data_IF_159980164921
#
_entry.id   IF_159980164921
#
_cell.length_a   1.000
_cell.length_b   1.000
_cell.length_c   1.000
_cell.angle_alpha   90.00
_cell.angle_beta   90.00
_cell.angle_gamma   90.00
#
_symmetry.space_group_name_H-M   'P 1'
#
loop_
_entity.id
_entity.type
_entity.pdbx_description
1 polymer ?
#
# COMPACT_ATOMS: atom_id res chain seq x y z
N UNK A 1 29.48 -14.53 12.74
CA UNK A 1 28.26 -13.91 13.59
C UNK A 1 27.77 -12.57 13.13
N UNK A 2 26.32 -12.84 12.63
CA UNK A 2 25.41 -11.64 12.98
C UNK A 2 24.17 -12.33 12.30
N UNK A 3 23.55 -12.47 13.97
CA UNK A 3 21.75 -11.80 14.09
C UNK A 3 20.89 -11.83 13.12
N UNK A 4 20.40 -13.26 12.80
CA UNK A 4 18.98 -13.26 12.60
C UNK A 4 18.53 -12.85 13.78
N UNK A 5 17.68 -11.58 13.90
CA UNK A 5 17.08 -10.98 15.30
C UNK A 5 15.30 -11.83 14.25
N UNK A 6 15.25 -12.72 14.74
CA UNK A 6 13.87 -13.28 14.84
C UNK A 6 13.10 -12.52 15.34
N UNK A 7 11.82 -12.45 14.66
CA UNK A 7 11.11 -11.36 15.46
C UNK A 7 10.14 -12.26 15.88
N UNK A 8 10.11 -11.42 17.03
CA UNK A 8 9.10 -12.01 18.82
C UNK A 8 7.91 -11.28 17.71
N UNK A 9 6.80 -12.27 17.66
CA UNK A 9 5.26 -12.36 17.21
C UNK A 9 4.81 -12.84 19.02
N UNK A 10 4.20 -11.77 19.42
CA UNK A 10 3.72 -11.81 20.85
C UNK A 10 2.61 -12.79 20.32
N UNK A 11 1.55 -13.83 20.87
CA UNK A 11 0.97 -14.43 20.72
C UNK A 11 -0.36 -13.90 20.33
N UNK A 12 -0.43 -12.52 20.48
CA UNK A 12 -2.30 -12.23 20.30
C UNK A 12 -2.87 -11.62 19.27
N UNK A 13 -2.17 -12.27 18.23
CA UNK A 13 -3.04 -11.89 17.27
C UNK A 13 -2.16 -10.57 16.53
N UNK A 14 -2.71 -10.67 15.40
CA UNK A 14 -2.37 -9.29 14.63
C UNK A 14 -3.43 -8.59 13.39
N UNK A 15 -3.75 -7.14 13.77
CA UNK A 15 -4.94 -6.95 12.90
C UNK A 15 -3.99 -6.22 11.41
N UNK A 16 -4.57 -6.75 9.92
CA UNK A 16 -3.11 -6.24 9.29
C UNK A 16 -4.31 -4.73 8.56
N UNK A 17 -3.90 -4.03 7.83
CA UNK A 17 -4.72 -2.90 7.58
C UNK A 17 -3.71 -2.07 6.51
N UNK A 18 -4.67 -1.51 5.56
CA UNK A 18 -4.32 -0.85 4.49
C UNK A 18 -4.76 0.78 4.65
N UNK A 19 -3.66 1.77 4.56
CA UNK A 19 -4.25 3.00 4.42
C UNK A 19 -3.92 4.16 3.34
N UNK A 20 -3.68 5.53 2.93
CA UNK A 20 -2.98 6.14 2.79
C UNK A 20 -2.60 7.39 3.35
N UNK A 21 -1.93 8.24 3.65
CA UNK A 21 -1.68 10.02 4.41
C UNK A 21 -1.09 10.36 3.15
N UNK A 22 -1.77 11.63 3.54
CA UNK A 22 -0.92 13.22 3.17
C UNK A 22 -0.65 14.22 3.67
N UNK A 23 -0.47 15.51 3.45
CA UNK A 23 -0.16 16.65 4.59
C UNK A 23 -1.42 16.78 5.20
N UNK A 24 -2.64 16.66 4.16
CA UNK A 24 -3.80 17.59 4.55
C UNK A 24 -4.93 16.15 5.36
N UNK A 25 -3.99 14.80 5.83
CA UNK A 25 -4.68 14.22 6.89
C UNK A 25 -4.90 12.30 6.67
N UNK A 26 -5.13 11.92 6.76
CA UNK A 26 -5.43 10.22 6.42
C UNK A 26 -6.72 9.95 5.72
N UNK A 27 -6.35 8.72 5.21
CA UNK A 27 -7.73 8.25 4.47
C UNK A 27 -8.19 6.89 5.19
N UNK A 28 -9.20 6.72 4.82
CA UNK A 28 -10.00 5.78 5.40
C UNK A 28 -8.86 4.53 5.39
N UNK A 29 -8.81 3.44 6.81
CA UNK A 29 -8.05 2.51 6.90
C UNK A 29 -8.73 1.32 6.52
N UNK A 30 -8.37 0.49 5.87
CA UNK A 30 -9.08 -0.65 5.16
C UNK A 30 -8.55 -1.82 5.92
N UNK A 31 -9.58 -2.78 6.82
CA UNK A 31 -9.11 -3.68 7.28
C UNK A 31 -8.91 -5.58 6.56
N UNK A 32 -7.52 -5.50 6.64
CA UNK A 32 -7.33 -7.06 5.36
C UNK A 32 -7.23 -8.28 6.50
N UNK A 33 -8.58 -9.16 6.28
CA UNK A 33 -8.82 -10.36 6.91
C UNK A 33 -7.91 -11.26 6.35
N UNK A 34 -6.63 -12.10 6.63
CA UNK A 34 -5.64 -12.88 6.30
C UNK A 34 -4.56 -11.92 5.75
N UNK A 35 -4.06 -13.38 4.97
CA UNK A 35 -2.46 -12.59 4.34
C UNK A 35 -2.78 -11.79 3.37
N UNK A 36 -2.62 -10.99 2.73
CA UNK A 36 -2.41 -10.15 2.03
C UNK A 36 -1.33 -10.51 0.66
N UNK A 37 -2.41 -10.68 -0.37
CA UNK A 37 -1.28 -11.38 -1.64
C UNK A 37 -1.38 -9.83 -2.97
N UNK A 38 -0.92 -10.25 -3.71
CA UNK A 38 -0.71 -9.64 -4.96
C UNK A 38 -2.02 -9.09 -5.69
N UNK A 39 -2.92 -9.83 -5.43
CA UNK A 39 -4.56 -9.81 -6.22
C UNK A 39 -5.41 -8.82 -5.32
N UNK A 40 -5.60 -9.53 -3.95
CA UNK A 40 -6.05 -8.63 -2.72
C UNK A 40 -5.65 -7.36 -2.88
N UNK A 41 -4.23 -6.91 -2.87
CA UNK A 41 -3.69 -5.38 -2.46
C UNK A 41 -4.07 -4.56 -3.91
N UNK A 42 -4.22 -5.30 -5.31
CA UNK A 42 -4.76 -4.86 -6.15
C UNK A 42 -6.32 -4.52 -6.20
N UNK A 43 -7.53 -4.89 -5.79
CA UNK A 43 -8.39 -4.56 -5.21
C UNK A 43 -8.61 -3.30 -4.09
N UNK A 44 -7.77 -3.81 -3.28
CA UNK A 44 -8.03 -2.63 -2.33
C UNK A 44 -7.16 -0.96 -3.15
N UNK A 45 -6.13 -1.39 -3.45
CA UNK A 45 -6.16 -0.63 -4.63
C UNK A 45 -7.44 0.21 -5.31
N UNK A 46 -8.16 -0.71 -6.49
CA UNK A 46 -8.99 -0.20 -6.98
C UNK A 46 -10.34 0.91 -6.45
N UNK A 47 -10.53 -0.23 -5.42
CA UNK A 47 -11.60 -0.06 -4.72
C UNK A 47 -11.44 1.51 -3.68
N UNK A 48 -10.56 2.00 -3.04
CA UNK A 48 -9.87 2.74 -1.96
C UNK A 48 -8.79 3.84 -2.92
N UNK A 49 -8.11 3.65 -3.60
CA UNK A 49 -6.91 4.89 -4.10
C UNK A 49 -7.67 5.95 -4.22
N UNK A 50 -8.22 6.22 -5.04
CA UNK A 50 -9.20 7.22 -5.86
C UNK A 50 -9.44 8.10 -5.02
N UNK A 51 -10.89 6.84 -4.24
CA UNK A 51 -11.54 7.75 -2.93
C UNK A 51 -10.97 7.99 -2.08
N UNK A 52 -10.00 7.94 -1.57
CA UNK A 52 -9.10 8.34 -0.52
C UNK A 52 -8.17 9.28 -1.00
N UNK A 53 -7.45 9.72 -2.51
CA UNK A 53 -7.03 11.18 -2.91
C UNK A 53 -8.25 12.35 -2.71
N UNK A 54 -9.55 11.85 -3.47
CA UNK A 54 -10.86 12.89 -3.10
C UNK A 54 -10.89 13.31 -1.65
N UNK A 55 -11.08 12.17 -1.10
CA UNK A 55 -11.40 12.74 0.64
C UNK A 55 -10.09 13.11 1.49
N UNK A 56 -8.81 13.53 0.55
CA UNK A 56 -7.71 14.18 1.25
C UNK A 56 -7.80 15.37 0.34
N UNK A 57 -8.63 16.05 -0.47
CA UNK A 57 -8.61 17.07 -1.48
C UNK A 57 -7.87 17.00 -2.72
N UNK A 58 -7.41 15.89 -2.78
CA UNK A 58 -6.14 16.01 -3.91
C UNK A 58 -6.49 15.21 -4.69
N UNK A 59 -7.46 15.01 -5.15
CA UNK A 59 -8.25 14.48 -6.45
C UNK A 59 -7.04 13.75 -7.10
N UNK A 60 -6.68 14.03 -9.02
CA UNK A 60 -5.55 13.87 -9.45
C UNK A 60 -4.80 14.14 -9.43
N UNK A 61 -4.27 15.46 -8.18
CA UNK A 61 -3.05 15.80 -8.19
C UNK A 61 -2.08 15.04 -7.08
N UNK A 62 -1.87 13.93 -7.24
CA UNK A 62 -0.67 12.80 -6.48
C UNK A 62 0.06 12.17 -6.98
N UNK A 63 1.26 12.14 -6.22
CA UNK A 63 2.11 11.09 -6.50
C UNK A 63 1.83 9.74 -5.80
N UNK A 64 1.98 8.61 -6.35
CA UNK A 64 1.30 7.45 -5.42
C UNK A 64 3.04 7.03 -5.15
N UNK A 65 2.97 6.51 -3.85
CA UNK A 65 4.27 6.00 -3.15
C UNK A 65 3.65 4.37 -2.50
N UNK A 66 5.13 3.59 -2.75
CA UNK A 66 4.55 2.29 -2.14
C UNK A 66 6.54 2.03 -1.99
N UNK A 67 5.88 0.59 -0.80
CA UNK A 67 7.46 0.28 -0.73
C UNK A 67 7.92 -1.00 -1.46
N UNK A 68 8.75 -1.42 -1.57
CA UNK A 68 9.37 -2.63 -2.60
C UNK A 68 9.22 -3.75 -2.31
N UNK A 69 7.95 -4.14 -1.96
CA UNK A 69 7.87 -5.56 -1.25
C UNK A 69 7.42 -6.30 -2.73
N UNK A 70 7.61 -7.68 -2.69
CA UNK A 70 7.22 -8.46 -4.01
C UNK A 70 6.00 -8.54 -4.58
N UNK A 71 5.24 -8.40 -3.26
CA UNK A 71 3.05 -7.98 -3.59
C UNK A 71 3.08 -6.92 -4.55
N UNK A 72 3.48 -6.03 -3.89
CA UNK A 72 3.15 -4.80 -4.17
C UNK A 72 3.69 -3.98 -5.85
N UNK A 73 5.12 -4.95 -6.05
CA UNK A 73 6.07 -5.26 -7.23
C UNK A 73 5.33 -5.87 -8.17
N UNK A 74 4.68 -6.88 -8.10
CA UNK A 74 4.26 -7.63 -9.12
C UNK A 74 3.54 -6.79 -10.53
N UNK A 75 4.05 -7.65 -11.83
CA UNK A 75 3.50 -6.82 -12.71
C UNK A 75 2.41 -6.99 -13.08
N UNK A 76 1.31 -7.09 -12.80
CA UNK A 76 -0.63 -6.72 -12.45
C UNK A 76 -0.20 -5.16 -11.53
N UNK A 77 0.28 -5.22 -10.19
CA UNK A 77 0.26 -4.33 -9.60
C UNK A 77 0.86 -2.91 -10.75
N UNK A 78 2.43 -3.08 -10.39
CA UNK A 78 3.14 -1.96 -11.68
C UNK A 78 2.18 -1.26 -12.76
N UNK A 79 1.31 -2.11 -13.62
CA UNK A 79 0.66 -1.95 -14.97
C UNK A 79 -0.55 -1.19 -14.35
N UNK A 80 -1.04 -1.86 -13.43
CA UNK A 80 -2.32 -1.28 -12.97
C UNK A 80 -2.23 0.53 -12.46
N UNK A 81 -0.85 0.50 -11.17
CA UNK A 81 -0.40 1.76 -10.93
C UNK A 81 -0.01 2.80 -12.23
N UNK A 82 0.43 2.26 -13.42
CA UNK A 82 1.31 3.02 -14.13
C UNK A 82 -0.14 3.99 -15.10
N UNK A 83 -1.18 3.59 -15.29
CA UNK A 83 -2.52 3.46 -15.91
C UNK A 83 -3.62 4.46 -15.24
N UNK A 84 -3.47 4.46 -13.45
CA UNK A 84 -4.53 4.19 -12.70
C UNK A 84 -3.95 5.51 -11.89
N UNK A 85 -2.58 5.88 -11.66
CA UNK A 85 -2.15 6.91 -10.74
C UNK A 85 -1.49 7.94 -11.96
N UNK A 86 -1.53 9.57 -11.07
CA UNK A 86 -1.09 10.41 -11.90
C UNK A 86 0.85 10.27 -12.42
N UNK A 87 1.14 9.93 -10.71
CA UNK A 87 2.80 10.32 -11.01
C UNK A 87 2.93 8.89 -9.79
N UNK A 88 4.09 8.12 -9.98
CA UNK A 88 4.51 7.11 -8.94
C UNK A 88 5.71 7.20 -8.75
N UNK A 89 6.46 7.02 -7.68
CA UNK A 89 7.83 7.55 -7.18
C UNK A 89 8.14 6.13 -7.19
N UNK A 90 8.98 5.86 -7.63
CA UNK A 90 10.41 4.79 -7.24
C UNK A 90 11.18 4.30 -6.05
N UNK A 91 10.33 3.39 -5.43
CA UNK A 91 11.06 3.44 -4.45
C UNK A 91 13.00 2.67 -4.56
N UNK A 92 14.00 2.83 -3.87
CA UNK A 92 15.11 2.69 -3.98
C UNK A 92 15.11 1.44 -3.32
N UNK A 93 16.12 0.40 -3.89
CA UNK A 93 16.43 -1.00 -3.73
C UNK A 93 16.72 -0.54 -2.30
N UNK A 94 16.44 -1.32 -0.99
CA UNK A 94 17.08 -1.85 0.64
C UNK A 94 18.96 -2.01 0.85
#
# INVERSE_FOLDING_TARGET
MRNLVGTVKYGGGGALVWGCMSASGLSNLVFIDGIMNHALYLNILRDNLKLSAQNLGIGNNFVFHQDNDPKHTALNIRLWCLYNCPQNLKTPPD
#
